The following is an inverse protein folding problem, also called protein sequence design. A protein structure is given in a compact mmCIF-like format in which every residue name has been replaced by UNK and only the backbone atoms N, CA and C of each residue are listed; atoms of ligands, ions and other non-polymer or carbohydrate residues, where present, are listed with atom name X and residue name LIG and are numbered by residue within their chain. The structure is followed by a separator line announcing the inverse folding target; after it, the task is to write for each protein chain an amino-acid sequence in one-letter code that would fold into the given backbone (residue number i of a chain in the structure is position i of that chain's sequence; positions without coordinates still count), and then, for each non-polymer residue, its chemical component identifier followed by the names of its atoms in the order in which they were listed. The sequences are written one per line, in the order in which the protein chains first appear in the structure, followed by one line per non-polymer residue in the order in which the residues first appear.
data_IF_527305625727
#
_entry.id   IF_527305625727
#
_cell.length_a   1.000
_cell.length_b   1.000
_cell.length_c   1.000
_cell.angle_alpha   90.00
_cell.angle_beta   90.00
_cell.angle_gamma   90.00
#
_symmetry.space_group_name_H-M   'P 1'
#
loop_
_entity.id
_entity.type
_entity.pdbx_description
1 polymer ?
#
# COMPACT_ATOMS: atom_id res chain seq x y z
N UNK A 1 -21.60 -3.40 -12.39
CA UNK A 1 -20.70 -4.13 -12.17
C UNK A 1 -19.37 -3.25 -12.38
N UNK A 2 -18.85 -3.41 -11.22
CA UNK A 2 -18.03 -1.91 -10.85
C UNK A 2 -16.48 -2.30 -11.65
N UNK A 3 -15.86 -1.69 -12.17
CA UNK A 3 -14.34 -2.31 -12.82
C UNK A 3 -13.75 -2.14 -11.74
N UNK A 4 -12.97 -2.72 -11.65
CA UNK A 4 -11.39 -3.06 -10.22
C UNK A 4 -10.36 -1.79 -11.11
N UNK A 5 -10.29 -0.48 -10.04
CA UNK A 5 -9.45 0.38 -10.74
C UNK A 5 -7.91 -0.05 -10.80
N UNK A 6 -7.33 0.26 -11.82
CA UNK A 6 -6.19 0.43 -12.35
C UNK A 6 -5.09 -0.49 -11.49
N UNK A 7 -4.77 0.68 -10.31
CA UNK A 7 -3.69 0.38 -9.15
C UNK A 7 -4.61 -0.81 -8.29
N UNK A 8 -5.00 -0.86 -8.85
CA UNK A 8 -5.65 -2.22 -7.78
C UNK A 8 -5.44 -3.68 -8.67
N UNK A 9 -5.92 -3.49 -9.55
CA UNK A 9 -5.40 -5.11 -10.21
C UNK A 9 -3.41 -4.70 -10.76
N UNK A 10 -3.12 -3.64 -10.58
CA UNK A 10 -1.59 -3.90 -10.85
C UNK A 10 -1.11 -4.12 -10.02
N UNK A 11 -1.20 -3.52 -8.71
CA UNK A 11 -0.78 -4.16 -7.50
C UNK A 11 -0.88 -5.32 -7.26
N UNK A 12 -2.14 -5.76 -7.54
CA UNK A 12 -2.69 -7.53 -7.39
C UNK A 12 -1.84 -8.76 -8.53
N UNK A 13 -1.58 -7.90 -9.72
CA UNK A 13 -1.03 -8.32 -10.47
C UNK A 13 0.63 -8.51 -10.17
N UNK A 14 1.18 -7.71 -9.53
CA UNK A 14 2.61 -7.44 -9.07
C UNK A 14 2.43 -8.87 -7.82
N UNK A 15 2.00 -8.35 -7.09
CA UNK A 15 1.72 -9.71 -5.67
C UNK A 15 1.37 -11.11 -6.43
N UNK A 16 1.14 -11.32 -7.06
CA UNK A 16 0.99 -12.52 -7.98
C UNK A 16 2.41 -13.50 -8.15
N UNK A 17 3.61 -12.19 -8.28
CA UNK A 17 4.25 -12.60 -8.65
C UNK A 17 5.60 -13.02 -7.38
N UNK A 18 5.01 -12.77 -6.06
CA UNK A 18 5.89 -12.83 -5.21
C UNK A 18 5.00 -14.17 -3.89
N UNK A 19 3.82 -14.67 -4.18
CA UNK A 19 2.83 -15.29 -3.38
C UNK A 19 4.10 -16.73 -3.15
N UNK A 20 4.84 -16.88 -3.53
CA UNK A 20 5.56 -18.44 -3.41
C UNK A 20 7.25 -17.80 -2.48
N UNK A 21 7.10 -16.37 -1.96
CA UNK A 21 8.15 -15.97 -1.02
C UNK A 21 7.40 -15.96 0.29
N UNK A 22 8.83 -15.30 0.89
CA UNK A 22 8.57 -14.89 2.50
C UNK A 22 7.00 -13.88 2.65
N UNK A 23 5.94 -13.74 3.10
CA UNK A 23 5.21 -12.36 3.33
C UNK A 23 5.43 -11.68 3.34
N UNK A 24 6.84 -10.89 4.14
CA UNK A 24 7.43 -9.77 5.44
C UNK A 24 8.11 -9.69 4.06
N UNK A 25 9.13 -10.59 3.22
CA UNK A 25 10.27 -9.56 2.45
C UNK A 25 9.34 -9.64 1.71
N UNK A 26 8.57 -10.27 0.60
CA UNK A 26 7.76 -10.04 -0.31
C UNK A 26 7.03 -8.56 -0.17
N UNK A 27 6.27 -8.54 0.94
CA UNK A 27 5.78 -6.80 1.51
C UNK A 27 6.65 -6.12 1.20
N UNK A 28 7.94 -5.65 1.67
CA UNK A 28 8.90 -4.87 1.29
C UNK A 28 9.55 -4.79 -0.15
N UNK A 29 9.61 -6.16 -0.79
CA UNK A 29 9.92 -5.85 -2.41
C UNK A 29 9.12 -5.03 -2.97
N UNK A 30 7.57 -5.33 -2.78
CA UNK A 30 6.34 -4.72 -3.48
C UNK A 30 6.54 -3.26 -2.98
N UNK A 31 6.19 -3.03 -1.89
CA UNK A 31 6.63 -1.18 -1.57
C UNK A 31 7.90 -0.63 -2.15
N UNK A 32 9.21 -1.22 -2.28
CA UNK A 32 10.68 -0.77 -2.99
C UNK A 32 9.66 -0.36 -4.44
N UNK A 33 9.41 -1.79 -5.48
CA UNK A 33 8.96 -1.49 -7.00
C UNK A 33 8.54 -0.33 -6.50
N UNK A 34 6.85 0.08 -5.92
CA UNK A 34 5.81 0.71 -6.15
C UNK A 34 6.48 1.92 -5.69
N UNK A 35 7.87 2.18 -4.57
CA UNK A 35 7.77 3.47 -4.58
C UNK A 35 8.60 4.12 -5.78
N UNK A 36 9.66 2.95 -6.05
CA UNK A 36 10.50 3.08 -7.23
C UNK A 36 9.73 3.62 -8.90
N UNK A 37 8.58 2.67 -9.04
CA UNK A 37 8.13 2.79 -10.16
C UNK A 37 6.63 3.54 -10.42
N UNK A 38 5.94 3.90 -9.20
CA UNK A 38 4.68 4.52 -9.53
C UNK A 38 4.79 6.09 -9.30
N UNK A 39 3.78 6.79 -9.77
CA UNK A 39 4.06 7.95 -9.05
C UNK A 39 3.33 8.58 -7.81
N UNK A 40 3.59 9.58 -6.99
CA UNK A 40 3.04 9.72 -5.64
C UNK A 40 1.61 9.69 -5.47
N UNK A 41 1.24 10.11 -6.33
CA UNK A 41 -0.75 10.08 -6.31
C UNK A 41 -1.15 8.95 -6.52
N UNK A 42 -0.87 7.90 -7.38
CA UNK A 42 -1.10 6.70 -7.57
C UNK A 42 -0.71 5.87 -5.45
N UNK A 43 0.65 6.26 -5.40
CA UNK A 43 0.64 5.55 -4.18
C UNK A 43 -0.11 5.71 -3.25
N UNK A 44 -0.59 6.55 -3.36
CA UNK A 44 -1.11 7.39 -2.27
C UNK A 44 -2.87 7.10 -2.51
N UNK A 45 -3.57 6.81 -3.45
CA UNK A 45 -4.70 6.04 -3.94
C UNK A 45 -4.73 4.38 -3.61
N UNK A 46 -3.29 3.47 -3.78
CA UNK A 46 -3.35 2.58 -3.16
C UNK A 46 -3.29 1.92 -1.42
N UNK A 47 -2.55 3.45 -1.04
CA UNK A 47 -2.61 3.50 0.61
C UNK A 47 -4.27 3.45 1.19
N UNK A 48 -4.92 4.63 0.13
CA UNK A 48 -6.21 5.05 0.93
C UNK A 48 -7.18 3.84 0.66
N UNK A 49 -6.91 3.29 -0.17
CA UNK A 49 -7.69 2.06 -0.47
C UNK A 49 -7.60 0.62 0.29
N UNK A 50 -6.15 0.73 0.67
CA UNK A 50 -5.90 -0.15 1.49
C UNK A 50 -6.49 0.29 2.72
N UNK A 51 -6.57 1.32 3.43
CA UNK A 51 -6.93 1.28 4.59
C UNK A 51 -8.55 1.54 4.84
N UNK A 52 -9.04 1.72 3.66
CA UNK A 52 -10.64 1.10 3.58
C UNK A 52 -11.20 0.15 3.06
N UNK A 53 -10.32 -0.85 2.24
CA UNK A 53 -10.09 -2.12 2.35
C UNK A 53 -10.85 -3.12 2.64
N UNK A 54 -12.85 -3.14 2.97
CA UNK A 54 -13.22 -4.23 3.61
C UNK A 54 -14.22 -5.54 2.77
N UNK A 55 -13.76 -4.95 1.59
CA UNK A 55 -14.19 -6.10 0.10
C UNK A 55 -13.38 -6.92 -0.44
N UNK A 56 -12.11 -7.15 -0.08
CA UNK A 56 -11.59 -8.13 -0.11
C UNK A 56 -10.61 -8.49 -1.43
N UNK A 57 -10.65 -6.66 -1.96
CA UNK A 57 -10.26 -6.70 -3.81
C UNK A 57 -8.55 -6.44 -3.97
N UNK A 58 -7.76 -6.32 -2.68
CA UNK A 58 -6.47 -6.28 -2.03
C UNK A 58 -5.73 -7.80 -1.75
N UNK A 59 -4.92 -8.04 -2.73
CA UNK A 59 -3.80 -9.47 -1.53
C UNK A 59 -3.51 -8.46 -1.13
N UNK A 60 -3.26 -9.93 0.06
CA UNK A 60 -2.67 -9.81 1.39
C UNK A 60 -1.46 -9.09 1.46
N UNK A 61 -0.21 -9.75 0.58
CA UNK A 61 0.45 -9.21 0.57
C UNK A 61 0.46 -7.62 -0.01
N UNK A 62 0.28 -6.86 -1.02
CA UNK A 62 -0.19 -5.42 -1.02
C UNK A 62 -0.77 -4.73 -0.33
N UNK A 63 -1.74 -5.42 0.66
CA UNK A 63 -2.06 -4.76 2.18
C UNK A 63 -1.04 -4.72 3.06
N UNK A 64 -0.42 -5.46 3.01
CA UNK A 64 1.17 -5.86 4.14
C UNK A 64 2.08 -4.62 2.73
N UNK A 65 2.36 -4.85 1.55
CA UNK A 65 3.04 -3.59 1.64
C UNK A 65 2.78 -1.95 1.41
N UNK A 66 0.67 -1.95 1.38
CA UNK A 66 0.59 -0.48 1.61
C UNK A 66 0.80 0.02 3.00
N UNK A 67 1.35 -0.61 4.27
CA UNK A 67 1.30 -0.53 5.10
C UNK A 67 2.47 0.30 5.63
N UNK A 68 3.73 -0.22 4.69
CA UNK A 68 5.15 0.29 4.56
C UNK A 68 5.22 1.27 3.61
N UNK A 69 3.83 1.73 3.09
CA UNK A 69 3.69 2.92 2.07
C UNK A 69 3.32 3.93 2.88
N UNK A 70 2.72 3.62 3.73
CA UNK A 70 2.05 5.06 4.73
C UNK A 70 2.94 5.35 5.41
N UNK A 71 3.39 6.71 5.40
CA UNK A 71 4.19 7.31 6.54
C UNK A 71 4.06 7.05 7.67
N UNK A 72 5.08 6.20 8.29
CA UNK A 72 5.00 5.68 9.41
C UNK A 72 4.25 6.68 10.62
N UNK A 73 2.83 6.46 11.45
CA UNK A 73 2.37 7.68 12.19
C UNK A 73 3.68 8.28 12.89
N UNK A 74 4.18 9.32 12.28
CA UNK A 74 5.20 10.81 13.03
C UNK A 74 4.78 10.54 14.70
N UNK A 75 5.87 10.38 15.43
CA UNK A 75 5.20 10.90 16.87
C UNK A 75 4.72 11.72 16.69
N UNK A 76 3.54 12.28 16.92
CA UNK A 76 2.31 13.27 17.07
C UNK A 76 3.13 14.35 18.24
N UNK A 77 4.13 14.79 17.48
CA UNK A 77 4.78 16.18 18.00
C UNK A 77 4.16 17.17 18.37
N UNK A 78 3.10 17.26 19.91
CA UNK A 78 2.37 17.74 19.85
C UNK A 78 2.28 19.33 20.01
N UNK A 79 2.25 19.95 18.97
CA UNK A 79 1.67 21.78 18.61
C UNK A 79 0.78 21.82 19.73
N UNK A 80 0.85 21.87 20.83
CA UNK A 80 0.34 22.60 21.94
C UNK A 80 0.56 24.37 21.71
N UNK A 81 0.15 25.11 21.44
CA UNK A 81 0.36 26.31 20.99
C UNK A 81 0.69 27.02 22.22
N UNK A 82 1.34 28.01 22.29
CA UNK A 82 1.39 29.56 22.73
C UNK A 82 1.78 29.21 24.37
N UNK A 83 2.45 29.95 24.15
CA UNK A 83 2.84 31.77 25.08
C UNK A 83 3.79 32.70 24.48
#
# INVERSE_FOLDING_TARGET
MTRTPPHIRMANEIAVQFRHRDPAWAAERIAEHVRAFWDPRMRSMLVADATGATDGRLDPLVLAAAALLSPAPGPVSGQRSSS
#
